data_IF_172499260196
#
_entry.id   IF_172499260196
#
_cell.length_a   1.000
_cell.length_b   1.000
_cell.length_c   1.000
_cell.angle_alpha   90.00
_cell.angle_beta   90.00
_cell.angle_gamma   90.00
#
_symmetry.space_group_name_H-M   'P 1'
#
loop_
_entity.id
_entity.type
_entity.pdbx_description
1 polymer ?
#
# COMPACT_ATOMS: atom_id res chain seq x y z
N UNK A 1 36.91 -32.34 43.80
CA UNK A 1 37.06 -33.33 45.04
C UNK A 1 38.75 -33.37 45.36
N UNK A 2 39.19 -33.18 46.00
CA UNK A 2 40.97 -32.78 46.06
C UNK A 2 41.47 -34.44 45.88
N UNK A 3 42.26 -34.63 45.23
CA UNK A 3 42.64 -36.07 44.73
C UNK A 3 43.59 -36.52 46.17
N UNK A 4 43.81 -35.74 46.87
CA UNK A 4 44.80 -36.09 47.92
C UNK A 4 44.04 -36.20 49.54
N UNK A 5 43.03 -35.31 49.80
CA UNK A 5 42.43 -35.17 51.13
C UNK A 5 40.95 -35.71 50.98
N UNK A 6 40.45 -36.23 49.58
CA UNK A 6 39.28 -36.42 49.62
C UNK A 6 38.02 -35.94 50.41
N UNK A 7 38.73 -34.13 50.26
CA UNK A 7 37.19 -33.72 50.78
C UNK A 7 36.54 -32.90 49.60
N UNK A 8 35.38 -32.18 49.51
CA UNK A 8 35.20 -31.33 48.37
C UNK A 8 35.87 -29.48 48.66
N UNK A 9 36.05 -29.29 50.31
CA UNK A 9 36.60 -28.52 50.75
C UNK A 9 38.05 -29.23 51.80
N UNK A 10 38.79 -28.14 51.76
CA UNK A 10 40.32 -28.66 52.15
C UNK A 10 40.80 -27.27 52.41
N UNK A 11 41.35 -27.17 54.00
CA UNK A 11 41.68 -26.02 54.29
C UNK A 11 43.57 -25.99 53.95
N UNK A 12 44.05 -27.00 53.73
CA UNK A 12 45.57 -27.37 53.78
C UNK A 12 45.62 -26.68 51.67
N UNK A 13 44.68 -26.73 51.10
CA UNK A 13 44.41 -26.51 49.62
C UNK A 13 43.53 -26.04 48.84
N UNK A 14 42.89 -24.86 50.52
CA UNK A 14 41.91 -23.91 49.78
C UNK A 14 42.40 -22.79 48.54
N UNK A 15 44.19 -22.19 48.25
CA UNK A 15 43.72 -21.69 47.32
C UNK A 15 43.97 -22.10 46.08
N UNK A 16 44.25 -23.38 45.87
CA UNK A 16 44.73 -24.30 44.91
C UNK A 16 43.58 -24.84 44.52
N UNK A 17 42.44 -24.97 45.03
CA UNK A 17 41.38 -24.96 44.55
C UNK A 17 40.36 -23.94 44.25
N UNK A 18 40.76 -22.79 45.31
CA UNK A 18 39.95 -21.91 44.85
C UNK A 18 40.46 -21.25 43.18
N UNK A 19 41.69 -21.47 43.15
CA UNK A 19 41.96 -21.04 41.36
C UNK A 19 41.52 -22.21 40.77
N UNK A 20 41.46 -23.44 40.87
CA UNK A 20 40.94 -23.93 39.96
C UNK A 20 39.16 -24.09 39.40
N UNK A 21 38.73 -23.30 40.73
CA UNK A 21 37.09 -23.10 40.52
C UNK A 21 37.20 -21.37 40.08
N UNK A 22 38.25 -20.50 40.02
CA UNK A 22 38.20 -19.37 39.35
C UNK A 22 38.52 -19.90 37.66
N UNK A 23 39.37 -20.39 37.53
CA UNK A 23 39.83 -20.56 36.32
C UNK A 23 38.52 -21.59 35.44
N UNK A 24 38.01 -22.11 36.02
CA UNK A 24 36.46 -23.10 35.82
C UNK A 24 35.64 -22.48 34.98
N UNK A 25 35.35 -21.02 36.27
CA UNK A 25 34.26 -19.97 36.62
C UNK A 25 34.39 -19.38 35.46
N UNK A 26 35.62 -19.08 34.65
CA UNK A 26 36.44 -17.59 33.52
C UNK A 26 36.16 -18.77 32.03
N UNK A 27 36.40 -20.05 32.42
CA UNK A 27 36.31 -20.98 31.57
C UNK A 27 34.92 -21.15 30.86
N UNK A 28 34.19 -21.83 31.70
CA UNK A 28 32.78 -22.33 31.35
C UNK A 28 31.85 -21.33 31.63
N UNK A 29 31.74 -20.43 32.70
CA UNK A 29 30.46 -19.17 32.86
C UNK A 29 31.45 -18.19 31.67
N UNK A 30 32.22 -17.84 32.34
CA UNK A 30 32.70 -15.96 31.76
C UNK A 30 32.72 -16.77 30.36
N UNK A 31 33.15 -16.63 29.32
CA UNK A 31 33.15 -17.27 28.11
C UNK A 31 31.99 -17.66 27.13
N UNK A 32 31.20 -18.39 28.42
CA UNK A 32 30.29 -19.06 27.38
C UNK A 32 28.87 -17.64 27.89
N UNK A 33 28.73 -16.71 28.57
CA UNK A 33 28.04 -15.32 28.81
C UNK A 33 28.17 -14.44 27.43
N UNK A 34 29.56 -14.63 27.52
CA UNK A 34 30.12 -13.60 26.96
C UNK A 34 29.69 -14.05 24.81
N UNK A 35 29.85 -15.17 24.98
CA UNK A 35 30.04 -15.79 23.58
C UNK A 35 28.01 -15.54 23.37
N UNK A 36 26.79 -15.91 24.68
CA UNK A 36 26.23 -15.41 24.50
C UNK A 36 25.49 -14.32 23.93
N UNK A 37 26.01 -13.36 24.75
CA UNK A 37 26.09 -11.77 24.36
C UNK A 37 26.36 -11.60 23.22
N UNK A 38 27.68 -11.96 22.43
CA UNK A 38 27.95 -11.17 21.00
C UNK A 38 27.02 -11.96 20.60
N UNK A 39 25.95 -13.60 20.53
CA UNK A 39 25.20 -13.81 19.53
C UNK A 39 23.90 -13.04 19.62
N UNK A 40 23.80 -12.34 20.73
CA UNK A 40 22.92 -11.73 21.04
C UNK A 40 22.39 -10.48 20.15
N UNK A 41 23.95 -9.62 20.47
CA UNK A 41 24.18 -8.77 19.57
C UNK A 41 24.58 -8.51 18.09
N UNK A 42 24.29 -9.89 17.67
CA UNK A 42 24.35 -10.18 16.25
C UNK A 42 23.13 -10.13 15.88
N UNK A 43 21.91 -10.57 16.67
CA UNK A 43 20.52 -10.34 15.73
C UNK A 43 19.70 -9.84 15.41
N UNK A 44 20.24 -8.44 14.87
CA UNK A 44 19.67 -7.43 14.64
C UNK A 44 20.78 -6.93 13.37
N UNK A 45 21.80 -7.76 13.48
CA UNK A 45 22.30 -7.23 11.61
C UNK A 45 21.96 -7.51 10.61
N UNK A 46 22.12 -6.68 9.76
CA UNK A 46 21.55 -6.97 8.73
C UNK A 46 21.80 -7.83 7.47
N UNK A 47 22.85 -8.90 7.92
CA UNK A 47 23.45 -9.60 7.12
C UNK A 47 22.49 -11.04 7.84
N UNK A 48 21.76 -10.97 8.36
CA UNK A 48 20.78 -11.72 9.48
C UNK A 48 19.53 -12.39 8.51
N UNK A 49 18.75 -13.34 8.22
CA UNK A 49 17.14 -13.90 8.22
C UNK A 49 16.44 -12.72 8.36
N UNK A 50 16.30 -11.77 9.00
CA UNK A 50 15.43 -10.55 9.17
C UNK A 50 15.52 -9.64 8.34
N UNK A 51 16.67 -9.09 7.22
CA UNK A 51 17.45 -8.45 6.41
C UNK A 51 16.79 -8.83 5.31
N UNK A 52 16.21 -9.97 5.31
CA UNK A 52 16.21 -11.00 4.23
C UNK A 52 14.22 -10.37 3.88
N UNK A 53 13.74 -10.40 5.43
CA UNK A 53 12.17 -10.08 5.68
C UNK A 53 12.20 -8.94 5.39
N UNK A 54 12.87 -8.09 5.37
CA UNK A 54 12.89 -6.34 5.31
C UNK A 54 12.74 -6.12 4.00
N UNK A 55 13.58 -6.85 3.28
CA UNK A 55 13.06 -6.68 1.94
C UNK A 55 12.05 -7.09 0.79
N UNK A 56 11.41 -8.21 1.82
CA UNK A 56 10.54 -8.54 1.20
C UNK A 56 9.48 -7.82 1.20
N UNK A 57 9.36 -7.15 2.51
CA UNK A 57 8.38 -5.97 2.62
C UNK A 57 8.62 -4.73 2.11
N UNK A 58 9.65 -4.29 1.80
CA UNK A 58 10.18 -3.36 0.80
C UNK A 58 9.63 -3.51 -0.42
N UNK A 59 9.64 -4.91 -0.99
CA UNK A 59 9.64 -5.24 -2.08
C UNK A 59 8.05 -5.00 -2.27
N UNK A 60 7.38 -5.90 -1.44
CA UNK A 60 6.26 -5.89 -1.34
C UNK A 60 5.24 -4.42 -1.69
N UNK A 61 5.55 -3.63 -0.67
CA UNK A 61 5.84 -2.04 -0.63
C UNK A 61 5.48 -1.60 -1.72
N UNK A 62 6.53 -1.38 -2.23
CA UNK A 62 6.59 -0.92 -3.79
C UNK A 62 5.57 -1.49 -4.72
N UNK A 63 5.57 -2.68 -5.04
CA UNK A 63 4.65 -3.42 -5.66
C UNK A 63 3.42 -3.19 -5.73
N UNK A 64 2.51 -3.09 -4.22
CA UNK A 64 1.49 -2.63 -3.79
C UNK A 64 1.07 -1.41 -4.76
N UNK A 65 1.99 -0.20 -3.72
CA UNK A 65 2.27 0.91 -4.37
C UNK A 65 1.79 1.32 -5.85
N UNK A 66 2.77 0.58 -6.99
CA UNK A 66 2.72 0.31 -8.47
C UNK A 66 1.25 0.02 -8.53
N UNK A 67 0.84 -1.15 -8.19
CA UNK A 67 -0.85 -1.53 -8.53
C UNK A 67 -2.09 -0.41 -8.02
N UNK A 68 -1.80 0.18 -7.03
CA UNK A 68 -2.82 0.56 -6.81
C UNK A 68 -2.55 2.00 -7.77
N UNK A 69 -1.47 2.69 -7.79
CA UNK A 69 -1.05 3.49 -9.11
C UNK A 69 -1.70 3.40 -10.40
N UNK A 70 -0.96 2.44 -10.62
CA UNK A 70 -2.02 2.36 -11.92
C UNK A 70 -3.24 1.73 -12.34
N UNK A 71 -3.99 1.30 -10.86
CA UNK A 71 -5.59 1.27 -11.23
C UNK A 71 -5.96 2.34 -10.76
N UNK A 72 -5.56 3.54 -10.58
CA UNK A 72 -6.06 4.80 -10.36
C UNK A 72 -6.06 5.25 -11.72
N UNK A 73 -4.68 5.12 -12.40
CA UNK A 73 -4.44 6.14 -13.68
C UNK A 73 -5.34 5.27 -14.62
N UNK A 74 -5.69 3.98 -14.87
CA UNK A 74 -6.67 3.16 -15.71
C UNK A 74 -7.85 4.14 -15.39
N UNK A 75 -8.54 4.16 -13.90
CA UNK A 75 -9.68 5.11 -14.06
C UNK A 75 -10.22 6.49 -14.25
N UNK A 76 -8.90 7.00 -14.02
CA UNK A 76 -8.89 8.71 -14.58
C UNK A 76 -9.03 8.95 -15.93
N UNK A 77 -8.26 7.58 -16.68
CA UNK A 77 -8.32 7.64 -17.96
C UNK A 77 -9.77 6.90 -18.81
N UNK A 78 -10.36 5.94 -18.25
CA UNK A 78 -11.82 5.49 -18.48
C UNK A 78 -12.87 7.28 -18.40
N UNK A 79 -12.47 7.60 -17.40
CA UNK A 79 -13.70 8.96 -16.76
C UNK A 79 -13.46 9.64 -18.14
N UNK A 80 -12.26 10.15 -18.21
CA UNK A 80 -11.87 11.28 -19.37
C UNK A 80 -12.40 10.54 -20.70
N UNK A 81 -12.38 9.20 -21.02
CA UNK A 81 -12.93 9.25 -21.88
C UNK A 81 -14.38 9.74 -22.11
N UNK A 82 -14.94 8.56 -21.44
CA UNK A 82 -16.45 9.11 -21.27
C UNK A 82 -17.21 10.75 -20.64
N UNK A 83 -15.86 11.21 -20.72
CA UNK A 83 -16.72 13.21 -20.61
C UNK A 83 -15.93 13.36 -22.27
N UNK A 84 -14.92 12.96 -22.59
CA UNK A 84 -14.86 13.42 -24.17
C UNK A 84 -15.58 12.67 -25.47
N UNK A 85 -16.29 11.81 -24.90
CA UNK A 85 -17.17 11.03 -25.54
C UNK A 85 -18.26 12.05 -26.01
N UNK A 86 -18.76 12.12 -24.40
CA UNK A 86 -20.33 13.12 -24.36
C UNK A 86 -20.10 14.24 -24.59
N UNK A 87 -18.81 15.00 -24.53
CA UNK A 87 -18.35 16.08 -25.12
C UNK A 87 -18.65 16.37 -26.50
N UNK A 88 -17.86 15.63 -27.41
CA UNK A 88 -18.02 15.43 -29.02
C UNK A 88 -19.45 15.09 -29.86
N UNK A 89 -20.36 13.89 -29.09
CA UNK A 89 -21.30 13.89 -28.91
C UNK A 89 -22.24 15.05 -29.19
N UNK A 90 -21.93 15.72 -28.32
CA UNK A 90 -22.84 17.36 -27.65
C UNK A 90 -22.64 17.94 -29.15
N UNK A 91 -20.72 18.17 -29.30
CA UNK A 91 -20.62 19.53 -30.66
C UNK A 91 -21.11 18.95 -31.60
N UNK A 92 -21.09 17.59 -31.93
CA UNK A 92 -22.24 16.95 -33.38
C UNK A 92 -23.07 17.49 -33.49
N UNK A 93 -24.26 17.44 -32.23
CA UNK A 93 -25.25 17.51 -32.74
C UNK A 93 -25.68 18.80 -32.54
N UNK A 94 -25.05 19.78 -31.68
CA UNK A 94 -24.61 21.45 -31.94
C UNK A 94 -24.31 21.80 -33.45
N UNK A 95 -23.45 20.98 -33.91
CA UNK A 95 -23.09 21.12 -35.19
C UNK A 95 -24.14 21.29 -36.17
N UNK A 96 -24.29 19.46 -36.11
CA UNK A 96 -26.13 19.71 -37.04
C UNK A 96 -27.24 20.85 -37.15
N UNK A 97 -26.86 20.96 -35.78
CA UNK A 97 -28.12 22.22 -35.54
C UNK A 97 -27.68 23.82 -36.02
N UNK A 98 -26.61 23.84 -35.95
CA UNK A 98 -26.20 25.07 -36.25
C UNK A 98 -26.12 25.62 -37.46
N UNK A 99 -25.90 24.20 -39.23
CA UNK A 99 -25.83 24.03 -40.27
C UNK A 99 -27.54 24.27 -40.52
N UNK A 100 -28.32 23.37 -39.97
CA UNK A 100 -30.17 23.76 -40.04
C UNK A 100 -30.51 25.44 -39.76
N UNK A 101 -30.25 25.65 -39.01
CA UNK A 101 -30.69 27.28 -38.80
C UNK A 101 -29.33 28.23 -39.66
N UNK A 102 -28.26 27.75 -40.01
CA UNK A 102 -27.96 28.81 -41.18
C UNK A 102 -28.36 28.25 -42.57
N UNK A 103 -29.18 27.06 -43.16
CA UNK A 103 -29.43 26.96 -44.36
C UNK A 103 -31.20 27.57 -44.11
N UNK A 104 -31.63 27.41 -43.15
CA UNK A 104 -32.83 27.78 -43.21
C UNK A 104 -33.30 29.68 -43.05
N UNK A 105 -32.00 30.47 -42.52
CA UNK A 105 -32.03 31.66 -42.37
C UNK A 105 -31.54 31.94 -43.78
N UNK A 106 -30.82 31.73 -45.02
CA UNK A 106 -30.38 31.97 -45.83
C UNK A 106 -31.34 31.89 -47.14
N UNK A 107 -31.93 30.62 -46.88
CA UNK A 107 -33.26 30.55 -47.92
C UNK A 107 -34.70 30.80 -47.03
N UNK A 108 -34.69 31.92 -46.01
CA UNK A 108 -35.72 32.69 -45.54
C UNK A 108 -37.01 31.12 -45.55
N UNK A 109 -36.67 30.21 -45.50
CA UNK A 109 -37.55 28.96 -45.43
C UNK A 109 -37.58 28.47 -43.83
N UNK A 110 -38.57 29.39 -42.99
CA UNK A 110 -38.62 28.80 -41.64
C UNK A 110 -40.21 28.83 -41.74
N UNK A 111 -40.75 28.21 -40.47
CA UNK A 111 -42.13 28.87 -40.01
C UNK A 111 -42.23 28.95 -38.64
N UNK A 112 -43.57 28.80 -38.14
CA UNK A 112 -43.58 28.71 -36.87
C UNK A 112 -43.50 27.69 -35.99
N UNK A 113 -43.74 25.91 -36.44
CA UNK A 113 -43.59 24.88 -35.89
C UNK A 113 -41.75 24.50 -36.08
N UNK A 114 -41.19 25.28 -37.14
CA UNK A 114 -39.43 25.01 -37.41
C UNK A 114 -39.05 25.92 -36.18
N UNK A 115 -39.67 27.06 -36.12
CA UNK A 115 -39.00 27.62 -34.31
C UNK A 115 -39.25 26.84 -33.19
N UNK A 116 -40.25 26.65 -33.15
CA UNK A 116 -40.90 25.62 -31.95
C UNK A 116 -39.98 24.35 -31.91
N UNK A 117 -39.50 23.81 -32.98
CA UNK A 117 -38.69 22.16 -33.07
C UNK A 117 -36.84 22.88 -32.58
N UNK A 118 -37.09 24.08 -33.48
CA UNK A 118 -35.34 24.47 -32.65
C UNK A 118 -35.07 24.71 -31.31
N UNK A 119 -36.36 25.44 -30.88
CA UNK A 119 -36.27 25.88 -29.44
C UNK A 119 -36.32 24.80 -28.30
N UNK A 120 -37.17 23.82 -28.79
CA UNK A 120 -37.20 22.10 -28.30
C UNK A 120 -35.87 21.56 -27.95
N UNK A 121 -35.22 21.67 -28.82
CA UNK A 121 -33.79 21.06 -29.17
C UNK A 121 -32.41 22.05 -28.28
N UNK A 122 -33.04 23.58 -29.05
CA UNK A 122 -31.75 24.24 -27.58
C UNK A 122 -31.72 23.75 -26.33
N UNK A 123 -33.42 23.54 -25.98
CA UNK A 123 -33.49 23.31 -24.66
C UNK A 123 -32.58 22.06 -23.63
N UNK A 124 -33.09 21.30 -24.78
CA UNK A 124 -32.57 19.11 -24.80
C UNK A 124 -30.59 19.83 -24.71
N UNK A 125 -30.46 20.42 -25.33
CA UNK A 125 -28.87 20.59 -25.58
C UNK A 125 -28.63 21.23 -24.15
N UNK A 126 -29.20 22.44 -23.80
CA UNK A 126 -29.18 23.18 -22.55
C UNK A 126 -28.91 22.16 -21.55
N UNK A 127 -29.93 21.46 -21.21
CA UNK A 127 -29.75 20.33 -20.36
C UNK A 127 -28.90 19.53 -20.53
N UNK A 128 -28.40 18.81 -21.49
CA UNK A 128 -27.24 18.04 -21.69
C UNK A 128 -25.90 18.25 -21.47
N UNK A 129 -25.67 19.77 -22.06
CA UNK A 129 -24.87 20.85 -21.26
C UNK A 129 -24.63 20.91 -20.12
N UNK A 130 -25.67 21.78 -19.41
CA UNK A 130 -25.65 21.72 -17.99
C UNK A 130 -25.38 20.10 -17.34
N UNK A 131 -26.00 19.08 -17.63
CA UNK A 131 -25.56 17.84 -17.01
C UNK A 131 -24.08 17.43 -17.16
N UNK A 132 -23.44 17.69 -18.70
CA UNK A 132 -21.83 17.47 -18.58
C UNK A 132 -21.12 18.21 -18.14
N UNK A 133 -21.79 19.48 -17.55
CA UNK A 133 -20.72 20.17 -16.59
C UNK A 133 -21.20 19.66 -15.38
N UNK A 134 -22.01 19.70 -15.06
CA UNK A 134 -22.55 18.52 -13.79
C UNK A 134 -22.30 17.33 -13.76
N UNK A 135 -22.17 16.84 -14.43
CA UNK A 135 -21.81 15.16 -14.18
C UNK A 135 -20.59 15.03 -13.43
N UNK A 136 -20.39 15.05 -12.56
CA UNK A 136 -19.60 14.62 -11.23
C UNK A 136 -20.49 13.41 -10.73
N UNK A 137 -21.60 13.00 -11.62
CA UNK A 137 -22.58 11.58 -12.12
C UNK A 137 -22.02 10.72 -12.19
N UNK A 138 -20.96 10.36 -13.00
CA UNK A 138 -20.00 9.32 -12.96
C UNK A 138 -19.42 8.75 -11.57
N UNK A 139 -20.25 7.48 -11.37
CA UNK A 139 -20.01 6.85 -10.11
C UNK A 139 -18.88 6.04 -10.15
N UNK A 140 -17.61 6.76 -9.87
CA UNK A 140 -16.65 5.51 -9.38
C UNK A 140 -16.69 4.95 -8.31
N UNK A 141 -16.54 3.52 -8.61
CA UNK A 141 -16.65 2.67 -6.61
C UNK A 141 -15.59 2.83 -6.88
N UNK A 142 -15.30 3.68 -5.57
CA UNK A 142 -13.47 3.74 -5.03
C UNK A 142 -13.86 3.01 -3.77
N UNK A 143 -13.14 2.00 -3.64
CA UNK A 143 -12.97 1.45 -2.29
C UNK A 143 -12.19 2.22 -1.71
N UNK A 144 -12.29 2.58 -0.22
CA UNK A 144 -11.56 3.31 0.52
C UNK A 144 -10.48 2.69 1.34
N UNK A 145 -9.71 3.35 2.11
CA UNK A 145 -8.57 2.40 2.67
C UNK A 145 -9.29 2.14 3.75
N UNK A 146 -10.13 2.71 4.34
CA UNK A 146 -10.59 2.31 5.57
C UNK A 146 -11.60 0.88 5.64
N UNK A 147 -11.70 0.49 4.34
CA UNK A 147 -12.52 -1.10 4.06
C UNK A 147 -11.45 -1.45 3.75
N UNK A 148 -10.34 -1.38 3.52
CA UNK A 148 -9.20 -2.53 3.44
C UNK A 148 -8.53 -2.40 4.89
N UNK A 149 -8.49 -4.11 5.04
CA UNK A 149 -7.95 -3.92 6.50
C UNK A 149 -6.56 -4.45 6.38
N UNK A 150 -5.67 -3.55 6.26
CA UNK A 150 -4.40 -3.38 5.59
C UNK A 150 -2.93 -4.59 6.98
N UNK A 151 -4.04 -4.80 7.99
CA UNK A 151 -3.11 -5.73 9.44
C UNK A 151 -3.26 -7.06 8.81
N UNK A 152 -4.70 -7.56 7.77
CA UNK A 152 -4.86 -8.79 7.23
C UNK A 152 -3.63 -8.73 5.76
N UNK A 153 -3.40 -7.76 5.29
CA UNK A 153 -2.92 -7.98 3.92
C UNK A 153 -0.67 -8.15 4.17
N UNK A 154 -0.50 -7.72 5.31
CA UNK A 154 0.47 -8.12 5.21
C UNK A 154 1.05 -7.78 6.89
N UNK A 155 1.10 -8.89 7.84
CA UNK A 155 1.55 -9.34 9.28
C UNK A 155 3.17 -10.10 9.64
N UNK A 156 3.66 -9.34 10.41
CA UNK A 156 4.26 -10.78 11.11
C UNK A 156 4.38 -11.83 12.22
N UNK A 157 3.67 -12.51 12.03
CA UNK A 157 3.47 -13.66 13.08
C UNK A 157 4.83 -14.21 14.29
N UNK A 158 4.59 -13.42 15.52
CA UNK A 158 6.05 -14.17 16.34
C UNK A 158 5.30 -15.71 17.07
N UNK A 159 5.82 -16.63 16.21
CA UNK A 159 6.08 -18.01 17.01
C UNK A 159 6.80 -17.94 18.01
N UNK A 160 6.73 -16.46 19.31
CA UNK A 160 7.37 -17.05 20.37
C UNK A 160 6.55 -18.11 21.38
N UNK A 161 6.91 -19.67 21.46
CA UNK A 161 6.85 -20.47 22.37
C UNK A 161 7.46 -20.03 23.53
N UNK A 162 6.26 -20.03 24.52
CA UNK A 162 6.89 -19.18 25.68
C UNK A 162 7.58 -20.43 26.78
N UNK A 163 9.06 -20.68 26.48
CA UNK A 163 9.79 -21.06 27.44
C UNK A 163 10.21 -19.71 28.45
N UNK A 164 9.10 -20.17 29.33
CA UNK A 164 9.08 -21.52 30.91
C UNK A 164 9.43 -20.93 31.94
N UNK A 165 8.85 -21.28 32.90
CA UNK A 165 8.58 -20.92 34.98
C UNK A 165 9.76 -20.34 35.18
#
# INVERSE_FOLDING_TARGET
MCDECKKYFCVKHFDQHRQQLSTKFDVEIVRTHDELLDQISRVNQPNTSGSRLFGEIDRWETETYEKVHKAAEKARHQLTQLLTEGKDTLKKDFGIMTKEIRNRRKELNFDENDIERLQQKLNQIEILVNRLVRSTETNAAIVTNDQINWNRVIYVESNHARMGK
#
